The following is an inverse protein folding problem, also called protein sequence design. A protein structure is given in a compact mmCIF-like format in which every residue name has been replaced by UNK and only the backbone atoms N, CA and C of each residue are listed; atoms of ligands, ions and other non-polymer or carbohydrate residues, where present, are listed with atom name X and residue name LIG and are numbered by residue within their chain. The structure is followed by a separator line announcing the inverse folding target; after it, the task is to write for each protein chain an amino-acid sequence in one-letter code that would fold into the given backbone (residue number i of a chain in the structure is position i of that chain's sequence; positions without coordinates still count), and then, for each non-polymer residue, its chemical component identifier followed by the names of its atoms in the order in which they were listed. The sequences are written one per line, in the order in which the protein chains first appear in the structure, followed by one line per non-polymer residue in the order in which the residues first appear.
data_IF_872793264152
#
_entry.id   IF_872793264152
#
_cell.length_a   1.000
_cell.length_b   1.000
_cell.length_c   1.000
_cell.angle_alpha   90.00
_cell.angle_beta   90.00
_cell.angle_gamma   90.00
#
_symmetry.space_group_name_H-M   'P 1'
#
loop_
_entity.id
_entity.type
_entity.pdbx_description
1 polymer ?
#
# COMPACT_ATOMS: atom_id res chain seq x y z
N UNK A 1 -1.65 -3.11 22.97
CA UNK A 1 -2.14 -4.39 22.74
C UNK A 1 -2.33 -3.70 21.45
N UNK A 2 -1.23 -4.48 20.25
CA UNK A 2 -1.58 -3.97 18.74
C UNK A 2 -2.50 -4.81 18.25
N UNK A 3 -3.04 -3.82 17.72
CA UNK A 3 -4.58 -4.52 16.98
C UNK A 3 -4.46 -5.58 15.76
N UNK A 4 -4.95 -6.47 15.93
CA UNK A 4 -4.74 -7.90 14.89
C UNK A 4 -4.59 -7.08 13.68
N UNK A 5 -5.73 -6.18 12.74
CA UNK A 5 -5.14 -5.12 11.60
C UNK A 5 -4.42 -4.91 11.82
N UNK A 6 -3.37 -4.24 12.40
CA UNK A 6 -1.91 -3.65 12.87
C UNK A 6 -1.02 -4.79 12.10
N UNK A 7 -1.05 -6.12 13.03
CA UNK A 7 -0.15 -7.36 12.77
C UNK A 7 -0.61 -7.53 10.90
N UNK A 8 -2.12 -7.82 10.80
CA UNK A 8 -1.56 -7.98 9.05
C UNK A 8 -1.67 -6.85 8.13
N UNK A 9 -1.35 -5.46 8.40
CA UNK A 9 -0.73 -4.84 7.62
C UNK A 9 0.21 -4.81 7.50
N UNK A 10 1.21 -5.12 8.83
CA UNK A 10 2.31 -5.15 8.75
C UNK A 10 3.19 -6.40 8.28
N UNK A 11 1.97 -7.80 8.40
CA UNK A 11 2.90 -8.87 7.22
C UNK A 11 3.07 -8.16 5.83
N UNK A 12 1.88 -7.53 5.49
CA UNK A 12 1.38 -7.32 4.23
C UNK A 12 3.04 -6.11 3.51
N UNK A 13 2.90 -5.30 4.54
CA UNK A 13 4.36 -4.53 4.27
C UNK A 13 5.87 -4.90 4.23
N UNK A 14 5.62 -5.99 5.29
CA UNK A 14 6.53 -7.13 5.07
C UNK A 14 7.25 -7.41 3.72
N UNK A 15 5.72 -8.12 3.20
CA UNK A 15 6.07 -8.77 1.81
C UNK A 15 6.47 -7.49 0.50
N UNK A 16 6.02 -6.61 0.41
CA UNK A 16 5.98 -5.72 -0.28
C UNK A 16 7.29 -5.08 -0.10
N UNK A 17 8.01 -4.92 1.16
CA UNK A 17 9.31 -4.21 1.20
C UNK A 17 10.25 -5.53 0.78
N UNK A 18 9.93 -6.41 0.79
CA UNK A 18 11.06 -7.79 0.00
C UNK A 18 10.73 -7.72 -1.39
N UNK A 19 9.44 -7.69 -2.34
CA UNK A 19 9.37 -7.12 -3.83
C UNK A 19 9.75 -5.95 -3.99
N UNK A 20 10.56 -5.08 -3.09
CA UNK A 20 10.28 -3.74 -3.65
C UNK A 20 9.40 -3.35 -4.59
N UNK A 21 8.45 -3.46 -4.00
CA UNK A 21 6.75 -2.65 -4.81
C UNK A 21 6.32 -1.58 -3.59
N UNK A 22 5.38 -1.20 -4.28
CA UNK A 22 4.42 -0.21 -3.27
C UNK A 22 2.96 -1.35 -3.96
N UNK A 23 2.14 -0.79 -2.43
CA UNK A 23 0.41 -1.43 -2.45
C UNK A 23 -0.48 -0.56 -2.42
N UNK A 24 -1.89 -0.33 -2.69
CA UNK A 24 -2.92 0.48 -2.66
C UNK A 24 -3.60 0.16 -1.38
N UNK A 25 -4.30 0.93 -0.39
CA UNK A 25 -4.58 1.00 0.85
C UNK A 25 -5.80 -0.29 0.47
N UNK A 26 -6.50 -0.16 -0.57
CA UNK A 26 -7.59 -1.35 -0.65
C UNK A 26 -6.87 -2.88 -0.76
N UNK A 27 -6.06 -2.77 -1.34
CA UNK A 27 -5.18 -4.43 -1.79
C UNK A 27 -4.92 -4.59 -0.04
N UNK A 28 -3.98 -3.86 0.62
CA UNK A 28 -3.10 -4.37 1.86
C UNK A 28 -4.50 -4.25 2.45
N UNK A 29 -5.33 -3.80 3.15
CA UNK A 29 -6.49 -4.01 3.80
C UNK A 29 -7.24 -4.87 4.15
N UNK A 30 -7.61 -5.67 2.35
CA UNK A 30 -8.54 -6.69 2.08
C UNK A 30 -7.28 -8.22 2.40
N UNK A 31 -6.09 -7.93 2.15
CA UNK A 31 -5.24 -8.79 2.51
C UNK A 31 -5.08 -8.92 3.96
N UNK A 32 -4.89 -8.14 4.77
CA UNK A 32 -4.74 -7.77 6.08
C UNK A 32 -6.57 -8.36 6.75
N UNK A 33 -7.20 -8.92 6.18
CA UNK A 33 -8.10 -9.45 6.31
C UNK A 33 -9.58 -8.27 7.21
N UNK A 34 -9.43 -7.42 6.12
CA UNK A 34 -10.39 -5.78 6.43
C UNK A 34 -10.68 -4.97 5.50
N UNK A 35 -11.63 -3.97 5.34
CA UNK A 35 -12.16 -3.17 4.47
C UNK A 35 -10.82 -1.92 4.56
N UNK A 36 -10.44 -1.16 3.52
CA UNK A 36 -10.11 0.08 3.75
C UNK A 36 -10.82 1.48 4.41
N UNK A 37 -11.89 1.08 4.63
CA UNK A 37 -13.27 2.08 4.57
C UNK A 37 -12.91 3.18 3.05
N UNK A 38 -14.21 4.20 3.42
CA UNK A 38 -14.17 5.21 2.88
C UNK A 38 -13.03 5.72 2.54
N UNK A 39 -12.95 6.06 1.43
CA UNK A 39 -11.35 7.02 0.99
C UNK A 39 -10.16 6.08 1.89
N UNK A 40 -9.99 4.98 1.56
CA UNK A 40 -8.93 4.61 3.15
C UNK A 40 -8.87 5.49 4.34
N UNK A 41 -9.91 5.55 4.95
CA UNK A 41 -9.59 5.93 6.28
C UNK A 41 -9.43 4.96 7.24
N UNK A 42 -10.24 3.60 7.07
CA UNK A 42 -9.67 2.60 8.41
C UNK A 42 -8.40 2.52 7.96
N UNK A 43 -7.67 2.15 7.19
CA UNK A 43 -6.20 2.10 6.73
C UNK A 43 -5.03 3.03 7.00
N UNK A 44 -5.73 4.33 6.89
CA UNK A 44 -4.70 5.39 7.10
C UNK A 44 -5.04 4.92 8.96
N UNK A 45 -5.74 5.19 9.52
CA UNK A 45 -6.01 5.12 10.75
C UNK A 45 -4.89 3.58 11.63
N UNK A 46 -5.41 2.53 10.92
CA UNK A 46 -4.10 1.46 11.11
C UNK A 46 -2.82 1.36 10.91
N UNK A 47 -2.42 2.59 9.52
CA UNK A 47 -1.17 2.75 9.11
C UNK A 47 -0.40 3.96 10.60
N UNK A 48 -0.94 4.83 11.24
CA UNK A 48 0.03 5.67 12.48
C UNK A 48 -0.21 4.61 13.53
N UNK A 49 -0.18 3.31 13.31
CA UNK A 49 0.04 2.45 14.43
C UNK A 49 0.90 1.62 14.03
N UNK A 50 0.57 0.94 12.88
CA UNK A 50 2.11 0.28 12.27
C UNK A 50 3.46 1.19 12.03
N UNK A 51 3.40 2.57 11.28
CA UNK A 51 4.21 3.73 11.99
C UNK A 51 5.17 3.99 13.35
N UNK A 52 4.07 3.61 13.89
CA UNK A 52 4.54 3.96 15.51
C UNK A 52 5.39 2.17 15.88
N UNK A 53 4.78 1.00 15.81
CA UNK A 53 4.91 -0.10 16.13
C UNK A 53 5.78 -0.83 15.34
N UNK A 54 5.75 -0.18 14.24
CA UNK A 54 7.09 -1.09 12.79
C UNK A 54 7.56 0.19 11.79
N UNK A 55 8.59 1.16 12.33
CA UNK A 55 8.80 1.99 11.80
C UNK A 55 9.58 1.58 10.27
N UNK A 56 10.52 0.39 10.55
CA UNK A 56 10.73 -0.34 9.75
C UNK A 56 10.80 -0.72 8.51
N UNK A 57 9.14 -1.08 8.45
CA UNK A 57 8.17 -1.62 7.78
C UNK A 57 8.35 -1.08 6.37
N UNK A 58 8.77 0.24 6.39
CA UNK A 58 8.51 1.25 5.18
C UNK A 58 6.72 1.49 4.93
N UNK A 59 5.96 2.08 6.41
CA UNK A 59 4.95 2.39 6.04
C UNK A 59 3.87 3.13 4.70
N UNK A 60 4.88 3.90 4.26
CA UNK A 60 4.86 4.65 3.05
C UNK A 60 5.08 4.14 1.40
N UNK A 61 5.25 2.94 1.76
CA UNK A 61 5.02 1.60 0.48
C UNK A 61 3.16 1.07 0.19
N UNK A 62 2.71 1.64 1.54
CA UNK A 62 1.05 1.94 0.98
C UNK A 62 0.56 3.12 0.23
N UNK A 63 0.16 3.25 -0.73
CA UNK A 63 -0.53 4.54 -1.38
C UNK A 63 -1.97 4.43 -1.50
N UNK A 64 -2.46 5.30 -1.83
CA UNK A 64 -4.15 5.33 -2.16
C UNK A 64 -4.07 5.01 -3.62
N UNK A 65 -5.34 4.34 -3.52
CA UNK A 65 -5.78 3.56 -5.00
C UNK A 65 -5.77 3.99 -5.86
N UNK A 66 -5.75 5.63 -6.00
CA UNK A 66 -5.20 6.35 -7.25
C UNK A 66 -3.48 6.72 -7.56
N UNK A 67 -2.96 6.06 -6.19
CA UNK A 67 -1.21 6.84 -6.61
C UNK A 67 -0.58 7.98 -6.21
N UNK A 68 -1.83 8.72 -5.58
CA UNK A 68 -1.63 9.92 -4.68
C UNK A 68 -1.26 10.03 -3.99
N UNK A 69 -0.29 10.99 -3.25
CA UNK A 69 -0.10 11.27 -1.71
C UNK A 69 -0.23 13.01 -1.71
N UNK A 70 0.03 13.59 -0.57
CA UNK A 70 0.01 15.03 0.03
C UNK A 70 1.13 15.32 -0.60
N UNK A 71 0.92 16.62 -1.35
CA UNK A 71 2.30 17.52 -2.19
C UNK A 71 3.22 17.84 -0.67
N UNK A 72 4.81 17.27 -0.96
CA UNK A 72 5.71 17.96 0.42
C UNK A 72 5.51 17.26 1.42
N UNK A 73 4.94 16.24 1.62
CA UNK A 73 4.96 15.34 2.82
C UNK A 73 5.91 14.38 2.66
N UNK A 74 6.20 14.03 3.84
CA UNK A 74 6.95 12.84 5.08
C UNK A 74 6.72 11.59 3.58
N UNK A 75 5.11 11.70 3.47
CA UNK A 75 5.17 10.34 2.50
C UNK A 75 6.02 10.60 0.95
N UNK A 76 5.68 11.03 0.49
CA UNK A 76 6.20 12.08 -0.92
C UNK A 76 7.43 11.86 -0.93
N UNK A 77 8.42 12.26 0.37
CA UNK A 77 9.79 12.45 0.54
C UNK A 77 10.70 11.00 0.22
N UNK A 78 9.56 10.39 1.20
CA UNK A 78 9.79 8.65 1.19
C UNK A 78 9.73 7.35 0.25
N UNK A 79 8.81 8.05 -0.60
CA UNK A 79 8.85 7.43 -1.91
C UNK A 79 9.85 7.69 -3.10
N UNK A 80 10.33 9.26 -2.88
CA UNK A 80 11.52 9.16 -3.62
C UNK A 80 12.59 8.68 -3.01
N UNK A 81 12.69 9.06 -2.04
CA UNK A 81 14.18 8.51 -1.16
C UNK A 81 13.99 6.99 -1.21
N UNK A 82 13.01 5.72 -1.15
CA UNK A 82 12.72 4.61 -1.72
C UNK A 82 13.01 4.57 -3.59
N UNK A 83 13.37 5.60 -4.52
CA UNK A 83 13.84 5.32 -5.34
C UNK A 83 12.43 5.16 -6.67
N UNK A 84 10.94 5.72 -5.99
CA UNK A 84 9.76 5.76 -6.49
C UNK A 84 9.71 7.33 -7.47
N UNK A 85 9.36 7.32 -8.76
CA UNK A 85 9.89 8.69 -9.22
C UNK A 85 8.38 9.19 -8.75
N UNK A 86 8.16 10.69 -8.36
CA UNK A 86 7.34 11.19 -7.74
C UNK A 86 7.02 12.34 -8.51
N UNK A 87 6.05 13.35 -9.34
CA UNK A 87 5.84 14.80 -9.62
C UNK A 87 4.86 14.95 -9.12
N UNK A 88 4.22 15.78 -9.44
CA UNK A 88 2.76 17.06 -8.92
C UNK A 88 2.20 16.89 -9.30
N UNK A 89 0.43 16.69 -9.27
CA UNK A 89 -0.77 16.56 -9.64
C UNK A 89 -1.14 18.12 -10.33
N UNK A 90 -1.33 18.03 -11.99
CA UNK A 90 -1.21 18.91 -12.60
C UNK A 90 -3.64 19.32 -12.02
N UNK A 91 -3.81 18.23 -12.15
CA UNK A 91 -5.34 18.45 -11.55
C UNK A 91 -5.17 18.73 -10.28
N UNK A 92 -4.70 18.70 -9.04
CA UNK A 92 -4.57 19.15 -7.93
C UNK A 92 -3.27 19.25 -7.16
N UNK A 93 -3.24 20.53 -7.05
CA UNK A 93 -1.73 21.24 -6.36
C UNK A 93 -1.71 20.93 -5.28
N UNK A 94 -2.70 20.37 -4.36
CA UNK A 94 -2.59 19.56 -3.14
C UNK A 94 -1.61 18.13 -2.95
N UNK A 95 -1.95 17.99 -4.27
CA UNK A 95 -1.03 16.49 -4.43
C UNK A 95 -0.40 16.48 -4.89
N UNK A 96 0.79 14.89 -5.31
CA UNK A 96 1.70 14.68 -5.95
C UNK A 96 1.23 12.68 -6.48
N UNK A 97 1.69 12.68 -7.69
CA UNK A 97 1.10 11.23 -8.01
C UNK A 97 2.79 10.23 -8.40
N UNK A 98 2.53 8.93 -7.94
CA UNK A 98 3.64 8.03 -8.51
C UNK A 98 3.61 7.66 -9.85
N UNK A 99 4.45 7.91 -10.67
CA UNK A 99 4.71 7.45 -12.04
C UNK A 99 4.80 6.22 -11.89
N UNK A 100 4.50 5.64 -13.25
CA UNK A 100 4.02 4.37 -13.28
C UNK A 100 3.95 3.53 -12.32
N UNK A 101 2.56 4.16 -11.66
CA UNK A 101 2.36 3.47 -10.50
C UNK A 101 1.71 2.31 -10.41
N UNK A 102 0.92 1.36 -12.12
CA UNK A 102 0.35 0.33 -11.91
C UNK A 102 1.60 -0.60 -12.20
N UNK A 103 2.67 -0.23 -12.71
CA UNK A 103 3.91 -0.99 -13.02
C UNK A 103 4.66 -1.11 -11.58
N UNK A 104 4.35 -0.31 -10.19
CA UNK A 104 4.96 -0.49 -9.46
C UNK A 104 4.26 -1.09 -8.24
N UNK A 105 2.92 -0.86 -8.56
CA UNK A 105 2.01 -2.08 -7.25
C UNK A 105 2.34 -3.31 -7.99
N UNK A 106 2.38 -3.95 -6.69
CA UNK A 106 2.44 -5.61 -6.53
C UNK A 106 0.84 -5.89 -6.82
N UNK A 107 0.55 -7.10 -7.81
CA UNK A 107 -0.54 -7.62 -8.03
C UNK A 107 -0.35 -9.15 -7.28
N UNK A 108 -1.38 -9.24 -6.43
CA UNK A 108 -1.49 -10.80 -5.67
C UNK A 108 -2.22 -11.85 -6.89
N UNK A 109 -2.66 -11.31 -7.90
CA UNK A 109 -3.62 -12.01 -8.32
C UNK A 109 -3.23 -13.89 -9.43
N UNK A 110 -1.26 -13.85 -9.35
CA UNK A 110 -1.50 -15.11 -9.87
C UNK A 110 -1.83 -16.29 -8.66
N UNK A 111 -1.82 -15.72 -6.98
CA UNK A 111 -1.89 -16.47 -5.92
C UNK A 111 -3.39 -17.00 -6.07
N UNK A 112 -4.38 -16.44 -7.05
CA UNK A 112 -5.76 -16.57 -7.01
C UNK A 112 -6.37 -17.03 -7.51
N UNK A 113 -5.50 -16.89 -9.64
CA UNK A 113 -6.23 -17.51 -10.69
C UNK A 113 -5.28 -19.27 -10.58
N UNK A 114 -4.31 -19.49 -10.48
CA UNK A 114 -3.66 -20.75 -10.06
C UNK A 114 -4.61 -21.85 -9.13
N UNK A 115 -5.12 -21.31 -8.02
CA UNK A 115 -6.27 -21.87 -7.08
C UNK A 115 -7.46 -22.23 -7.48
N UNK A 116 -8.26 -21.47 -8.30
CA UNK A 116 -9.53 -21.35 -9.15
C UNK A 116 -9.21 -22.23 -10.45
N UNK A 117 -8.17 -22.59 -11.25
CA UNK A 117 -7.91 -23.24 -12.07
C UNK A 117 -7.54 -24.68 -11.88
N UNK A 118 -6.94 -24.70 -10.66
CA UNK A 118 -6.67 -25.99 -9.72
C UNK A 118 -8.29 -26.84 -9.29
N UNK A 119 -8.86 -26.11 -8.60
CA UNK A 119 -10.18 -25.97 -8.10
C UNK A 119 -11.36 -26.99 -9.30
N UNK A 120 -11.32 -26.33 -10.74
CA UNK A 120 -12.00 -26.36 -11.64
C UNK A 120 -11.84 -27.59 -12.54
N UNK A 121 -10.47 -28.42 -12.49
CA UNK A 121 -10.03 -29.55 -12.77
C UNK A 121 -10.28 -31.04 -12.04
N UNK A 122 -10.95 -30.65 -10.90
CA UNK A 122 -11.14 -31.82 -9.83
C UNK A 122 -12.40 -32.56 -10.11
#
# INVERSE_FOLDING_TARGET
MTSTRAQGVAEVLWELKRASKIGTYTTIARRAGFSAGSKGRAMLTCLKTVRRDWPHLQWWRAVSDDGKVERGSDHATLLVEGGYEVVDDEADEEKSIVTDFEEQVMSWEEEEEEAEAAANKA
#
